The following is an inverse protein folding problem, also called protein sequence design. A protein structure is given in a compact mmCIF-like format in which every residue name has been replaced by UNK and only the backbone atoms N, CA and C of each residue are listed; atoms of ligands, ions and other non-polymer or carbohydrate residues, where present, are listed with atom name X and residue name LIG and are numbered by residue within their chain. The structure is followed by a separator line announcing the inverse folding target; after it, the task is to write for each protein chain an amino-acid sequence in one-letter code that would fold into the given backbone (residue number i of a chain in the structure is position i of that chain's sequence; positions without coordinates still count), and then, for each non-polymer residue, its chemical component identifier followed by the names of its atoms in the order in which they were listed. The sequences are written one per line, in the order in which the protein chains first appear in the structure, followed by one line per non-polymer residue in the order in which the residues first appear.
data_IF_506729264871
#
_entry.id   IF_506729264871
#
_cell.length_a   1.000
_cell.length_b   1.000
_cell.length_c   1.000
_cell.angle_alpha   90.00
_cell.angle_beta   90.00
_cell.angle_gamma   90.00
#
_symmetry.space_group_name_H-M   'P 1'
#
loop_
_entity.id
_entity.type
_entity.pdbx_description
1 polymer ?
#
# COMPACT_ATOMS: atom_id res chain seq x y z
N UNK A 1 6.49 -10.72 -42.50
CA UNK A 1 5.92 -10.37 -41.45
C UNK A 1 5.58 -11.24 -40.20
N UNK A 2 6.23 -10.57 -39.20
CA UNK A 2 6.34 -11.19 -37.99
C UNK A 2 4.26 -11.76 -38.21
N UNK A 3 4.33 -13.36 -38.08
CA UNK A 3 2.46 -13.87 -38.08
C UNK A 3 2.09 -13.83 -37.00
N UNK A 4 2.55 -13.25 -35.36
CA UNK A 4 2.08 -13.44 -34.24
C UNK A 4 1.53 -12.45 -33.85
N UNK A 5 0.09 -12.62 -33.52
CA UNK A 5 -0.78 -11.27 -32.75
C UNK A 5 -0.46 -11.92 -31.14
N UNK A 6 0.44 -11.44 -30.41
CA UNK A 6 0.63 -11.69 -29.10
C UNK A 6 0.05 -10.74 -28.24
N UNK A 7 -0.94 -10.39 -27.72
CA UNK A 7 -1.29 -9.35 -26.70
C UNK A 7 -0.87 -9.24 -25.92
N UNK A 8 0.49 -9.58 -25.62
CA UNK A 8 1.09 -9.61 -24.36
C UNK A 8 2.50 -10.02 -24.21
N UNK A 9 3.14 -8.93 -24.28
CA UNK A 9 5.24 -9.12 -24.41
C UNK A 9 5.89 -9.33 -23.08
N UNK A 10 6.92 -10.05 -22.80
CA UNK A 10 7.56 -10.19 -21.83
C UNK A 10 8.15 -8.60 -21.10
N UNK A 11 8.29 -8.50 -19.36
CA UNK A 11 8.69 -7.63 -18.96
C UNK A 11 9.92 -7.02 -19.37
N UNK A 12 11.02 -8.17 -20.15
CA UNK A 12 12.59 -7.94 -20.44
C UNK A 12 12.33 -7.74 -21.91
N UNK A 13 10.99 -7.78 -22.88
CA UNK A 13 11.09 -7.88 -23.93
C UNK A 13 11.54 -6.37 -24.66
N UNK A 14 12.39 -6.43 -25.89
CA UNK A 14 12.81 -5.09 -26.01
C UNK A 14 11.88 -4.52 -27.07
N UNK A 15 11.36 -3.08 -26.96
CA UNK A 15 10.67 -2.90 -27.98
C UNK A 15 11.19 -2.17 -29.37
N UNK A 16 10.91 -2.28 -30.50
CA UNK A 16 11.54 -1.76 -31.89
C UNK A 16 10.48 -0.94 -31.78
N UNK A 17 11.29 -0.02 -33.19
CA UNK A 17 10.23 0.89 -33.85
C UNK A 17 8.76 0.49 -34.51
N UNK A 18 7.99 1.38 -33.70
CA UNK A 18 6.24 0.79 -34.51
C UNK A 18 5.90 0.08 -33.83
N UNK A 19 6.17 -0.40 -32.44
CA UNK A 19 5.56 -1.09 -31.56
C UNK A 19 4.43 -0.51 -30.76
N UNK A 20 3.56 -1.09 -30.44
CA UNK A 20 1.68 -0.25 -29.65
C UNK A 20 1.90 -1.17 -28.13
N UNK A 21 1.61 -0.20 -27.50
CA UNK A 21 1.53 -0.30 -25.78
C UNK A 21 0.09 -0.21 -25.52
N UNK A 22 -0.57 -1.00 -24.46
CA UNK A 22 -1.76 -0.93 -23.81
C UNK A 22 -1.65 -0.69 -22.83
N UNK A 23 -2.40 0.42 -21.80
CA UNK A 23 -1.99 0.15 -20.34
C UNK A 23 -3.54 0.23 -19.87
N UNK A 24 -4.14 -0.61 -19.27
CA UNK A 24 -5.19 -0.22 -18.56
C UNK A 24 -5.16 -0.20 -17.25
N UNK A 25 -5.19 0.96 -16.31
CA UNK A 25 -5.12 0.75 -14.97
C UNK A 25 -6.74 1.63 -14.25
N UNK A 26 -6.82 0.68 -13.88
CA UNK A 26 -7.68 1.16 -12.92
C UNK A 26 -7.54 0.70 -11.42
N UNK A 27 -7.75 1.44 -10.40
CA UNK A 27 -7.73 1.50 -9.14
C UNK A 27 -7.09 3.37 -8.70
N UNK A 28 -7.66 4.17 -8.11
CA UNK A 28 -7.51 5.21 -7.19
C UNK A 28 -7.47 4.67 -5.32
N UNK A 29 -6.98 3.63 -5.15
CA UNK A 29 -6.86 3.37 -4.08
C UNK A 29 -5.96 5.05 -3.31
N UNK A 30 -7.34 5.31 -2.93
CA UNK A 30 -6.67 6.57 -1.71
C UNK A 30 -6.64 5.55 -0.61
N UNK A 31 -5.41 4.94 -0.71
CA UNK A 31 -5.15 5.10 1.47
C UNK A 31 -5.11 6.25 1.96
N UNK A 32 -6.08 7.05 2.41
CA UNK A 32 -6.95 7.60 3.33
C UNK A 32 -6.49 7.34 4.64
N UNK A 33 -5.18 7.51 5.56
CA UNK A 33 -5.04 7.41 6.43
C UNK A 33 -6.00 8.27 7.70
N UNK A 34 -7.33 7.80 8.11
CA UNK A 34 -8.17 8.17 8.84
C UNK A 34 -7.80 7.81 10.38
N UNK A 35 -7.57 8.87 11.54
CA UNK A 35 -7.11 8.71 12.90
C UNK A 35 -8.47 7.62 12.87
N UNK A 36 -8.05 6.36 13.81
CA UNK A 36 -9.21 5.37 14.91
C UNK A 36 -9.72 6.10 15.92
N UNK A 37 -10.48 5.92 16.51
CA UNK A 37 -10.45 5.60 17.65
C UNK A 37 -10.20 4.85 18.66
N UNK A 38 -9.10 4.91 18.86
CA UNK A 38 -8.29 4.12 19.72
C UNK A 38 -7.92 4.29 21.25
N UNK A 39 -8.06 3.20 22.44
CA UNK A 39 -8.07 3.52 23.90
C UNK A 39 -6.72 2.92 24.08
N UNK A 40 -5.96 4.11 24.66
CA UNK A 40 -4.88 3.48 25.02
C UNK A 40 -4.62 3.25 26.51
N UNK A 41 -4.22 2.31 27.24
CA UNK A 41 -3.49 2.21 28.62
C UNK A 41 -2.15 2.81 29.15
N UNK A 42 -2.27 4.61 29.50
CA UNK A 42 -1.57 5.39 29.76
C UNK A 42 -0.85 5.28 30.96
N UNK A 43 0.49 4.58 30.47
CA UNK A 43 1.25 4.28 32.07
C UNK A 43 1.59 5.54 32.60
N UNK A 44 1.98 7.15 31.56
CA UNK A 44 3.10 7.76 32.35
C UNK A 44 3.05 9.11 31.12
N UNK A 45 2.63 9.64 31.27
CA UNK A 45 2.60 11.42 29.81
C UNK A 45 3.43 12.48 31.13
N UNK A 46 4.33 13.21 30.01
CA UNK A 46 5.02 14.49 30.46
C UNK A 46 4.79 15.14 28.92
N UNK A 47 5.16 16.39 28.87
CA UNK A 47 5.19 17.50 28.10
C UNK A 47 5.61 16.93 26.83
N UNK A 48 6.57 16.26 26.49
CA UNK A 48 7.34 15.27 25.35
C UNK A 48 7.19 14.43 24.89
N UNK A 49 6.73 13.60 25.40
CA UNK A 49 6.35 11.93 25.63
C UNK A 49 5.32 11.22 26.37
N UNK A 50 4.27 10.53 25.85
CA UNK A 50 3.48 9.89 26.63
C UNK A 50 4.42 8.07 26.42
N UNK A 51 3.77 7.03 27.82
CA UNK A 51 4.43 6.00 27.71
C UNK A 51 2.95 5.10 27.88
N UNK A 52 2.58 4.10 26.41
CA UNK A 52 1.20 3.56 27.11
C UNK A 52 2.00 2.35 26.65
N UNK A 53 0.72 1.53 27.52
CA UNK A 53 0.93 -0.17 27.57
C UNK A 53 -0.08 -0.28 25.94
N UNK A 54 1.03 -1.24 25.37
CA UNK A 54 0.55 -1.56 24.03
C UNK A 54 -0.06 -3.03 24.12
N UNK A 55 -1.68 -2.78 24.21
CA UNK A 55 -2.46 -3.68 23.98
C UNK A 55 -2.12 -4.86 22.73
N UNK A 56 -2.64 -6.37 23.17
CA UNK A 56 -2.44 -7.30 22.10
C UNK A 56 -3.63 -6.66 20.72
N UNK A 57 -3.18 -7.02 19.56
CA UNK A 57 -3.51 -6.61 18.51
C UNK A 57 -3.56 -5.08 17.75
N UNK A 58 -2.52 -4.17 18.66
CA UNK A 58 -2.71 -3.22 18.25
C UNK A 58 -1.15 -3.45 17.25
N UNK A 59 -1.47 -2.69 15.92
CA UNK A 59 -0.64 -2.34 14.89
C UNK A 59 0.03 -1.31 15.19
N UNK A 60 1.25 -1.26 14.96
CA UNK A 60 2.15 -0.01 15.24
C UNK A 60 2.41 0.77 13.88
N UNK A 61 2.41 0.18 12.35
CA UNK A 61 2.28 1.34 11.30
C UNK A 61 1.04 0.21 10.60
N UNK A 62 0.09 0.86 9.32
CA UNK A 62 -0.38 -0.08 8.51
C UNK A 62 0.63 -0.63 7.45
N UNK A 63 -0.09 -1.31 7.04
CA UNK A 63 0.72 -2.75 6.21
C UNK A 63 -0.02 -3.26 4.83
N UNK A 64 0.41 -4.26 4.43
CA UNK A 64 -0.26 -5.18 3.29
C UNK A 64 -0.91 -6.07 4.60
N UNK A 65 -2.17 -6.07 4.25
CA UNK A 65 -2.84 -7.12 5.12
C UNK A 65 -3.42 -6.69 6.53
N UNK A 66 -3.28 -5.44 6.48
CA UNK A 66 -3.00 -4.73 7.97
C UNK A 66 -3.33 -3.40 7.97
N UNK A 67 -4.26 -2.66 7.13
CA UNK A 67 -4.61 -1.34 7.08
C UNK A 67 -5.01 -0.79 8.14
N UNK A 68 -5.72 -1.06 9.01
CA UNK A 68 -6.41 -0.67 10.37
C UNK A 68 -5.69 -1.08 11.67
N UNK A 69 -6.13 -0.40 12.64
CA UNK A 69 -5.98 -0.89 13.96
C UNK A 69 -4.57 -0.14 14.17
N UNK A 70 -3.91 1.18 13.98
CA UNK A 70 -3.20 1.42 14.00
C UNK A 70 -3.34 2.84 15.00
#
# INVERSE_FOLDING_TARGET
MRSDQDENCKPKDKLVSGDEIEFNFNDNHDSSWMPEKINFNVIDETNDYIIVEKSPNLIMHPGAGNEQGT
#
